data_IF_305716554402
#
_entry.id   IF_305716554402
#
_cell.length_a   1.000
_cell.length_b   1.000
_cell.length_c   1.000
_cell.angle_alpha   90.00
_cell.angle_beta   90.00
_cell.angle_gamma   90.00
#
_symmetry.space_group_name_H-M   'P 1'
#
loop_
_entity.id
_entity.type
_entity.pdbx_description
1 polymer ?
#
# COMPACT_ATOMS: atom_id res chain seq x y z
N UNK A 1 14.82 -11.76 -26.61
CA UNK A 1 14.18 -11.12 -25.15
C UNK A 1 13.10 -11.30 -24.78
N UNK A 2 12.95 -12.87 -24.35
CA UNK A 2 11.08 -13.43 -24.29
C UNK A 2 11.01 -13.15 -23.01
N UNK A 3 10.04 -12.48 -22.16
CA UNK A 3 9.58 -12.59 -21.07
C UNK A 3 9.00 -13.41 -20.76
N UNK A 4 9.48 -14.69 -19.83
CA UNK A 4 9.20 -15.29 -19.35
C UNK A 4 8.46 -15.22 -17.91
N UNK A 5 7.11 -14.55 -18.07
CA UNK A 5 6.19 -14.69 -17.20
C UNK A 5 5.84 -16.22 -16.71
N UNK A 6 6.54 -16.77 -15.96
CA UNK A 6 5.92 -18.00 -15.23
C UNK A 6 5.20 -17.89 -13.89
N UNK A 7 4.12 -17.70 -14.61
CA UNK A 7 2.88 -17.76 -13.41
C UNK A 7 2.84 -19.16 -13.54
N UNK A 8 3.61 -19.52 -11.22
CA UNK A 8 3.38 -20.96 -10.92
C UNK A 8 1.79 -21.44 -11.26
N UNK A 9 1.46 -21.81 -11.78
CA UNK A 9 0.05 -22.54 -11.81
C UNK A 9 0.62 -24.32 -11.25
N UNK A 10 0.04 -24.10 -10.12
CA UNK A 10 -0.96 -25.45 -9.06
C UNK A 10 0.28 -26.37 -9.16
N UNK A 11 1.71 -26.64 -8.42
CA UNK A 11 2.39 -27.56 -7.84
C UNK A 11 0.88 -28.67 -7.15
N UNK A 12 0.57 -29.49 -7.00
CA UNK A 12 -0.37 -30.00 -5.69
C UNK A 12 0.60 -30.64 -4.89
N UNK A 13 0.35 -30.07 -3.09
CA UNK A 13 1.82 -30.43 -2.51
C UNK A 13 1.70 -31.91 -2.66
N UNK A 14 3.11 -32.71 -2.06
CA UNK A 14 3.46 -33.87 -2.40
C UNK A 14 2.62 -34.76 -0.98
N UNK A 15 1.58 -35.73 -1.32
CA UNK A 15 0.84 -36.33 -0.38
C UNK A 15 1.94 -36.40 0.84
N UNK A 16 3.26 -37.04 1.01
CA UNK A 16 3.63 -36.90 2.30
C UNK A 16 3.87 -35.44 3.04
N UNK A 17 4.07 -34.20 1.82
CA UNK A 17 4.34 -33.17 2.84
C UNK A 17 2.72 -32.86 3.72
N UNK A 18 1.54 -33.20 2.74
CA UNK A 18 0.68 -32.75 3.58
C UNK A 18 0.56 -33.44 4.83
N UNK A 19 0.55 -34.73 5.11
CA UNK A 19 0.78 -35.85 6.04
C UNK A 19 1.42 -35.26 6.94
N UNK A 20 2.45 -34.73 7.03
CA UNK A 20 3.41 -33.93 7.85
C UNK A 20 3.12 -32.83 8.13
N UNK A 21 2.19 -32.04 7.60
CA UNK A 21 1.48 -30.82 7.99
C UNK A 21 0.25 -31.07 8.49
N UNK A 22 -0.25 -32.27 8.20
CA UNK A 22 -1.85 -32.09 9.10
C UNK A 22 -1.07 -33.34 10.59
N UNK A 23 0.11 -33.99 10.94
CA UNK A 23 0.21 -34.65 11.87
C UNK A 23 1.34 -33.04 13.21
N UNK A 24 1.36 -32.12 12.60
CA UNK A 24 2.33 -31.14 12.94
C UNK A 24 0.68 -30.17 13.95
N UNK A 25 -0.20 -29.63 12.46
CA UNK A 25 -1.30 -28.87 12.87
C UNK A 25 -1.87 -30.29 14.28
N UNK A 26 -2.40 -31.21 14.26
CA UNK A 26 -2.65 -32.08 14.86
C UNK A 26 -2.23 -31.65 16.56
N UNK A 27 -0.99 -32.01 16.47
CA UNK A 27 0.02 -31.82 17.52
C UNK A 27 -0.12 -30.32 18.30
N UNK A 28 -0.40 -29.59 17.73
CA UNK A 28 -0.47 -27.74 18.06
C UNK A 28 -1.98 -27.51 18.57
N UNK A 29 -2.90 -28.13 18.10
CA UNK A 29 -4.22 -28.08 18.20
C UNK A 29 -4.61 -26.99 17.49
N UNK A 30 -4.15 -26.68 16.54
CA UNK A 30 -4.90 -26.21 15.43
C UNK A 30 -5.73 -26.65 14.42
N UNK A 31 -7.38 -25.68 14.19
CA UNK A 31 -7.78 -26.33 12.98
C UNK A 31 -7.54 -25.54 12.21
N UNK A 32 -7.95 -25.44 10.77
CA UNK A 32 -8.09 -24.78 9.49
C UNK A 32 -8.31 -23.63 9.61
N UNK A 33 -9.66 -23.81 10.57
CA UNK A 33 -10.28 -22.31 10.94
C UNK A 33 -9.37 -21.30 11.91
N UNK A 34 -8.68 -21.67 12.35
CA UNK A 34 -7.38 -21.16 13.10
C UNK A 34 -6.42 -20.30 12.05
N UNK A 35 -6.38 -21.17 11.30
CA UNK A 35 -5.06 -20.86 10.43
C UNK A 35 -5.44 -19.83 9.58
N UNK A 36 -6.69 -19.84 8.73
CA UNK A 36 -7.57 -18.91 8.18
C UNK A 36 -7.69 -17.97 9.04
N UNK A 37 -8.35 -17.57 10.32
CA UNK A 37 -8.53 -16.82 11.18
C UNK A 37 -7.33 -16.05 10.97
N UNK A 38 -6.09 -16.78 11.27
CA UNK A 38 -4.60 -15.85 11.66
C UNK A 38 -4.12 -15.56 10.52
N UNK A 39 -4.38 -15.49 9.48
CA UNK A 39 -4.32 -14.85 8.36
C UNK A 39 -5.00 -13.83 7.67
N UNK A 40 -6.80 -14.05 8.44
CA UNK A 40 -7.40 -12.48 8.33
C UNK A 40 -6.96 -12.03 9.17
N UNK A 41 -6.93 -12.30 10.18
CA UNK A 41 -6.02 -11.22 11.63
C UNK A 41 -5.54 -10.36 11.06
N UNK A 42 -4.59 -10.68 10.45
CA UNK A 42 -3.52 -10.22 10.25
C UNK A 42 -3.82 -8.82 9.05
N UNK A 43 -4.06 -7.76 10.29
CA UNK A 43 -4.72 -6.96 9.72
C UNK A 43 -3.60 -5.98 8.99
N UNK A 44 -3.87 -5.88 7.19
CA UNK A 44 -3.05 -5.10 6.22
C UNK A 44 -3.21 -3.47 6.71
N UNK A 45 -1.86 -2.70 7.42
CA UNK A 45 -2.56 -1.36 7.23
C UNK A 45 -3.22 -0.67 6.35
N UNK A 46 -3.46 0.45 6.29
CA UNK A 46 -4.02 1.20 5.02
C UNK A 46 -2.59 2.46 4.90
N UNK A 47 -2.94 3.09 3.49
CA UNK A 47 -2.01 3.98 3.43
C UNK A 47 -1.39 5.23 4.37
N UNK A 48 -2.55 5.64 5.25
CA UNK A 48 -2.66 6.51 5.93
C UNK A 48 -1.68 5.90 7.26
N UNK A 49 -1.63 4.94 7.40
CA UNK A 49 -1.33 4.18 9.00
C UNK A 49 0.40 3.58 8.76
N UNK A 50 0.36 3.62 7.83
CA UNK A 50 2.26 3.08 7.21
C UNK A 50 2.67 4.36 6.81
N UNK A 51 2.29 5.15 5.63
CA UNK A 51 3.08 5.99 4.66
C UNK A 51 3.87 7.27 5.87
N UNK A 52 3.10 7.56 6.77
CA UNK A 52 3.90 8.48 7.77
C UNK A 52 4.90 8.25 8.66
N UNK A 53 4.48 6.77 9.18
CA UNK A 53 5.88 6.21 9.98
C UNK A 53 7.07 6.15 9.13
N UNK A 54 6.74 5.69 7.71
CA UNK A 54 7.65 5.52 6.86
C UNK A 54 8.42 6.60 6.18
N UNK A 55 7.58 7.85 6.09
CA UNK A 55 8.18 9.19 5.75
C UNK A 55 8.75 9.82 7.36
N UNK A 56 8.40 9.17 8.33
CA UNK A 56 9.02 9.56 9.83
C UNK A 56 10.68 9.04 9.52
N UNK A 57 10.95 7.57 9.05
CA UNK A 57 12.32 6.95 9.25
C UNK A 57 13.27 7.68 8.22
N UNK A 58 12.50 8.61 7.06
CA UNK A 58 13.61 9.03 6.08
C UNK A 58 14.52 10.05 6.76
N UNK A 59 15.68 10.77 6.43
CA UNK A 59 15.79 11.61 6.40
C UNK A 59 15.08 12.95 5.34
N UNK A 60 15.19 13.98 6.14
CA UNK A 60 14.55 15.34 5.93
C UNK A 60 14.78 15.51 4.43
N UNK A 61 15.89 15.20 4.09
CA UNK A 61 16.27 15.68 2.47
C UNK A 61 15.08 15.15 1.63
N UNK A 62 15.71 13.37 2.29
CA UNK A 62 14.52 12.32 1.11
C UNK A 62 12.88 12.29 1.16
N UNK A 63 12.42 13.10 2.42
CA UNK A 63 11.03 13.22 3.14
C UNK A 63 10.64 14.25 1.68
N UNK A 64 11.50 15.37 1.63
CA UNK A 64 11.07 16.67 1.15
C UNK A 64 10.80 16.52 -0.25
N UNK A 65 12.03 15.75 -1.23
CA UNK A 65 11.80 15.15 -2.42
C UNK A 65 10.51 14.07 -2.87
N UNK A 66 10.54 13.15 -1.92
CA UNK A 66 9.05 12.37 -2.07
C UNK A 66 7.92 13.00 -1.83
N UNK A 67 7.48 14.39 -0.89
CA UNK A 67 6.19 14.51 -0.34
C UNK A 67 5.27 14.56 -1.69
N UNK A 68 5.71 15.36 -3.06
CA UNK A 68 4.79 15.33 -3.95
C UNK A 68 3.89 14.06 -4.27
N UNK A 69 4.69 13.06 -4.26
CA UNK A 69 4.29 11.49 -4.91
C UNK A 69 3.46 11.04 -3.59
N UNK A 70 3.79 10.81 -2.92
CA UNK A 70 3.20 10.87 -1.43
C UNK A 70 1.92 11.58 -1.05
N UNK A 71 1.83 12.34 -1.56
CA UNK A 71 0.65 13.30 -0.75
C UNK A 71 -0.40 12.67 -1.75
N UNK A 72 0.51 12.65 -3.64
CA UNK A 72 -1.10 11.84 -4.38
C UNK A 72 -1.27 10.74 -4.17
N UNK A 73 -0.28 9.98 -3.59
CA UNK A 73 -0.64 8.53 -2.89
C UNK A 73 -1.79 8.31 -1.63
N UNK A 74 -1.45 9.81 -0.95
CA UNK A 74 -2.50 9.73 0.34
C UNK A 74 -3.76 10.22 0.09
N UNK A 75 -3.85 10.95 -1.12
CA UNK A 75 -4.98 11.48 -1.59
C UNK A 75 -6.24 10.19 -2.82
N UNK A 76 -5.21 9.64 -2.95
CA UNK A 76 -5.82 8.55 -4.10
C UNK A 76 -6.16 7.15 -2.87
N UNK A 77 -5.51 6.97 -1.97
CA UNK A 77 -5.27 5.78 -1.56
C UNK A 77 -5.69 5.71 -0.22
N UNK A 78 -5.51 6.86 0.36
CA UNK A 78 -5.17 7.03 2.36
C UNK A 78 -5.79 5.58 3.40
N UNK A 79 -7.49 5.78 3.00
CA UNK A 79 -8.28 4.96 3.99
C UNK A 79 -8.13 3.20 2.95
N UNK A 80 -8.08 2.76 2.28
CA UNK A 80 -7.28 1.89 1.24
C UNK A 80 -6.89 1.26 2.16
N UNK A 81 -6.08 -0.27 1.83
CA UNK A 81 -5.58 -1.04 2.63
C UNK A 81 -3.95 -1.71 1.50
N UNK A 82 -3.25 -1.30 1.86
CA UNK A 82 -2.04 -1.60 0.92
C UNK A 82 -1.99 -2.87 -0.05
N UNK A 83 -2.68 -3.80 0.40
CA UNK A 83 -2.85 -5.09 -0.29
C UNK A 83 -3.91 -4.88 -1.95
N UNK A 84 -4.86 -4.01 -1.50
CA UNK A 84 -6.07 -4.05 -2.42
C UNK A 84 -5.50 -3.00 -3.82
N UNK A 85 -4.21 -2.47 -3.54
CA UNK A 85 -3.70 -1.85 -4.87
C UNK A 85 -2.61 -2.34 -5.48
N UNK A 86 -3.04 -2.71 -6.74
CA UNK A 86 -2.45 -2.84 -8.12
C UNK A 86 -1.20 -2.24 -8.15
N UNK A 87 -0.42 -2.61 -9.39
CA UNK A 87 0.61 -2.21 -9.73
C UNK A 87 0.47 -1.25 -11.11
N UNK A 88 -0.78 -1.47 -12.06
CA UNK A 88 -1.13 -0.69 -12.81
C UNK A 88 -1.79 0.63 -11.90
N UNK A 89 -2.48 0.64 -11.12
CA UNK A 89 -3.23 1.59 -10.25
C UNK A 89 -1.91 2.17 -9.67
N UNK A 90 -0.86 1.81 -9.04
CA UNK A 90 0.24 2.05 -8.67
C UNK A 90 1.21 3.50 -9.74
N UNK A 91 1.06 2.96 -11.05
CA UNK A 91 2.17 3.79 -12.03
C UNK A 91 1.04 4.90 -12.10
N UNK A 92 -0.10 4.48 -12.47
CA UNK A 92 -1.67 5.63 -12.74
C UNK A 92 -1.18 7.21 -11.78
N UNK A 93 -1.23 6.73 -10.48
CA UNK A 93 -1.37 7.74 -9.33
C UNK A 93 -0.07 8.77 -9.94
N UNK A 94 0.90 8.35 -9.88
CA UNK A 94 2.21 8.62 -10.15
C UNK A 94 1.95 9.62 -11.45
N UNK A 95 1.49 9.59 -12.50
CA UNK A 95 1.60 10.51 -13.58
C UNK A 95 -0.28 11.12 -13.58
N UNK A 96 -0.85 11.33 -12.43
CA UNK A 96 -1.94 11.55 -12.57
C UNK A 96 -1.74 13.64 -11.77
N UNK A 97 -2.09 14.32 -12.56
CA UNK A 97 -1.66 15.64 -12.56
C UNK A 97 -2.48 16.36 -11.69
N UNK A 98 -1.83 16.83 -10.36
CA UNK A 98 -2.30 17.32 -9.09
C UNK A 98 -3.62 18.06 -9.29
N UNK A 99 -4.47 18.44 -8.92
CA UNK A 99 -5.66 19.24 -9.33
C UNK A 99 -4.59 20.74 -9.31
N UNK A 100 -5.31 21.67 -9.57
CA UNK A 100 -3.67 23.45 -9.69
C UNK A 100 -4.78 23.78 -8.08
N UNK A 101 -4.00 23.83 -7.26
CA UNK A 101 -3.95 24.38 -6.31
C UNK A 101 -4.61 26.01 -6.59
N UNK A 102 -5.98 26.08 -6.33
CA UNK A 102 -6.00 27.82 -6.65
C UNK A 102 -5.61 28.33 -5.80
N UNK A 103 -4.20 28.80 -5.70
CA UNK A 103 -3.32 29.96 -5.38
C UNK A 103 -4.79 31.05 -4.90
N UNK A 104 -4.77 31.99 -3.98
CA UNK A 104 -5.59 32.97 -3.72
C UNK A 104 -4.91 34.09 -4.38
N UNK A 105 -4.76 34.25 -5.21
CA UNK A 105 -4.34 35.67 -6.47
C UNK A 105 -5.30 36.39 -6.43
N UNK A 106 -5.64 36.84 -5.31
CA UNK A 106 -5.79 38.87 -5.53
C UNK A 106 -5.28 39.53 -4.26
N UNK A 107 -4.24 40.38 -3.95
CA UNK A 107 -3.66 40.88 -3.67
C UNK A 107 -4.14 42.28 -4.95
N UNK A 108 -5.55 42.92 -4.02
CA UNK A 108 -5.47 44.18 -4.62
C UNK A 108 -5.64 45.22 -3.77
N UNK A 109 -4.93 45.49 -4.00
CA UNK A 109 -4.37 47.09 -3.17
C UNK A 109 -5.59 47.69 -2.89
N UNK A 110 -6.21 48.08 -1.68
CA UNK A 110 -7.08 49.51 -1.42
C UNK A 110 -6.14 50.49 -0.51
N UNK A 111 -5.27 51.49 -1.84
CA UNK A 111 -4.71 52.29 -1.04
C UNK A 111 -5.52 53.69 -2.26
N UNK A 112 -6.44 54.40 -1.47
CA UNK A 112 -7.12 55.80 -2.34
C UNK A 112 -7.75 56.31 -1.15
N UNK A 113 -6.88 57.09 -0.32
CA UNK A 113 -7.82 58.85 0.63
C UNK A 113 -8.36 59.57 -0.55
N UNK A 114 -9.22 60.50 0.14
CA UNK A 114 -9.03 61.63 0.23
C UNK A 114 -10.42 61.86 1.26
#
# INVERSE_FOLDING_TARGET
MDATGGAVAGDRPDPGDVMVALHLLERMRLTPDDLVGAVAARRIPTFAELVPKALEAMSVGTRRTYSTYVNKVMEAWGPRRLDEVDAGEARAVTHRRGIPRRSATHGTCGASGA
#
